data_IF_067960599410
#
_entry.id   IF_067960599410
#
_cell.length_a   1.000
_cell.length_b   1.000
_cell.length_c   1.000
_cell.angle_alpha   90.00
_cell.angle_beta   90.00
_cell.angle_gamma   90.00
#
_symmetry.space_group_name_H-M   'P 1'
#
loop_
_entity.id
_entity.type
_entity.pdbx_description
1 polymer ?
#
# COMPACT_ATOMS: atom_id res chain seq x y z
N UNK A 1 -1.42 10.32 24.47
CA UNK A 1 -2.09 9.61 24.08
C UNK A 1 -1.62 7.86 23.63
N UNK A 2 -1.87 6.96 24.07
CA UNK A 2 -1.72 5.52 23.50
C UNK A 2 -2.27 5.08 21.95
N UNK A 3 -1.45 4.77 21.87
CA UNK A 3 -1.82 4.78 20.15
C UNK A 3 -0.98 3.57 19.90
N UNK A 4 -1.60 1.88 18.98
CA UNK A 4 -0.86 1.52 18.54
C UNK A 4 -1.27 1.45 16.84
N UNK A 5 -0.03 0.88 16.01
CA UNK A 5 -0.74 0.32 14.58
C UNK A 5 -0.77 -0.85 14.68
N UNK A 6 -1.68 -1.63 13.89
CA UNK A 6 -1.68 -2.87 14.22
C UNK A 6 -2.71 -3.29 12.39
N UNK A 7 -2.11 -4.17 12.13
CA UNK A 7 -2.07 -4.40 10.44
C UNK A 7 -2.93 -6.32 10.83
N UNK A 8 -3.91 -6.56 10.00
CA UNK A 8 -4.14 -7.94 10.07
C UNK A 8 -2.71 -8.87 9.21
N UNK A 9 -1.82 -8.39 8.61
CA UNK A 9 -0.93 -9.26 8.32
C UNK A 9 0.83 -8.39 8.35
N UNK A 10 1.78 -9.43 8.58
CA UNK A 10 2.98 -8.46 8.23
C UNK A 10 3.53 -7.68 7.64
N UNK A 11 3.96 -6.60 8.20
CA UNK A 11 4.52 -5.33 7.06
C UNK A 11 5.35 -6.57 6.13
N UNK A 12 5.25 -6.01 4.48
CA UNK A 12 6.46 -6.53 3.54
C UNK A 12 7.80 -6.32 3.93
N UNK A 13 8.05 -7.50 3.29
CA UNK A 13 10.00 -6.56 3.62
C UNK A 13 10.21 -5.32 3.38
N UNK A 14 9.64 -5.28 1.53
CA UNK A 14 10.08 -4.11 1.33
C UNK A 14 9.87 -2.90 1.71
N UNK A 15 9.24 -2.20 2.94
CA UNK A 15 8.59 -1.51 3.70
C UNK A 15 9.32 -1.83 4.93
N UNK A 16 9.82 -2.59 5.40
CA UNK A 16 10.23 -2.51 6.66
C UNK A 16 11.14 -1.65 7.51
N UNK A 17 11.54 -0.83 6.47
CA UNK A 17 12.10 0.76 7.11
C UNK A 17 11.67 1.58 7.27
N UNK A 18 9.97 1.14 7.01
CA UNK A 18 9.40 2.56 7.58
C UNK A 18 8.69 2.04 8.59
N UNK A 19 8.99 1.10 9.59
CA UNK A 19 8.77 0.54 10.69
C UNK A 19 9.55 0.03 11.78
N UNK A 20 9.99 1.92 12.29
CA UNK A 20 10.66 2.29 12.88
C UNK A 20 10.30 2.31 14.28
N UNK A 21 11.55 1.56 15.13
CA UNK A 21 10.99 1.26 16.37
C UNK A 21 10.03 -0.06 16.71
N UNK A 22 9.95 -0.91 15.47
CA UNK A 22 8.92 -1.79 15.42
C UNK A 22 7.62 -1.93 15.60
N UNK A 23 7.11 -0.25 15.30
CA UNK A 23 5.94 0.72 15.83
C UNK A 23 4.74 -0.04 14.72
N UNK A 24 4.87 -1.03 13.73
CA UNK A 24 3.75 -1.46 13.01
C UNK A 24 3.64 -2.94 13.64
N UNK A 25 2.71 -3.29 14.33
CA UNK A 25 2.86 -4.79 14.93
C UNK A 25 1.54 -5.53 14.32
N UNK A 26 1.78 -6.73 13.89
CA UNK A 26 0.57 -7.76 13.39
C UNK A 26 -0.46 -7.77 14.39
N UNK A 27 -1.56 -8.04 14.07
CA UNK A 27 -2.58 -8.54 14.85
C UNK A 27 -2.44 -9.91 15.69
N UNK A 28 -2.42 -10.01 17.27
CA UNK A 28 -2.32 -11.53 17.62
C UNK A 28 -3.54 -11.52 18.68
N UNK A 29 -4.20 -11.61 18.71
CA UNK A 29 -5.72 -12.39 19.46
C UNK A 29 -5.51 -12.00 20.89
N UNK A 30 -4.47 -12.84 21.08
CA UNK A 30 -4.05 -13.15 22.91
C UNK A 30 -3.75 -11.76 23.53
N UNK A 31 -2.23 -10.96 22.29
CA UNK A 31 -1.57 -10.05 22.76
C UNK A 31 -2.40 -8.63 22.84
N UNK A 32 -3.28 -8.04 21.54
CA UNK A 32 -4.01 -7.16 20.96
C UNK A 32 -5.62 -6.87 21.59
N UNK A 33 -6.05 -7.93 21.37
CA UNK A 33 -7.78 -8.14 21.90
C UNK A 33 -7.78 -7.36 23.26
N UNK A 34 -7.35 -7.50 24.17
CA UNK A 34 -7.43 -6.46 25.38
C UNK A 34 -7.08 -5.08 25.42
N UNK A 35 -6.27 -4.54 24.89
CA UNK A 35 -5.92 -3.30 23.99
C UNK A 35 -6.99 -2.45 23.44
N UNK A 36 -7.40 -3.42 22.35
CA UNK A 36 -8.26 -2.84 21.28
C UNK A 36 -9.72 -2.36 22.09
N UNK A 37 -9.94 -3.14 22.73
CA UNK A 37 -10.94 -3.16 23.07
C UNK A 37 -11.41 -1.78 24.14
N UNK A 38 -10.39 -1.55 24.36
CA UNK A 38 -10.03 -0.37 25.39
C UNK A 38 -10.18 1.13 24.07
N UNK A 39 -9.77 0.72 23.19
CA UNK A 39 -9.40 1.68 21.95
C UNK A 39 -10.93 2.72 22.17
N UNK A 40 -10.87 4.16 22.13
CA UNK A 40 -12.25 5.21 21.68
C UNK A 40 -12.11 5.29 20.46
N UNK A 41 -10.92 4.91 19.57
CA UNK A 41 -11.01 5.24 18.03
C UNK A 41 -10.59 4.63 17.36
N UNK A 42 -10.62 3.50 16.05
CA UNK A 42 -9.99 3.10 15.36
C UNK A 42 -9.93 3.91 13.89
N UNK A 43 -8.85 3.78 13.37
CA UNK A 43 -8.51 4.98 12.35
C UNK A 43 -7.81 3.86 11.23
N UNK A 44 -8.39 3.27 10.25
CA UNK A 44 -8.33 3.12 8.67
C UNK A 44 -7.93 3.64 7.82
N UNK A 45 -6.42 3.06 7.18
CA UNK A 45 -6.52 4.10 6.01
C UNK A 45 -6.03 3.06 5.27
N UNK A 46 -6.60 3.65 3.71
CA UNK A 46 -6.53 2.76 2.13
C UNK A 46 -6.79 1.64 1.86
N UNK A 47 -7.92 1.39 2.75
CA UNK A 47 -8.37 0.01 2.50
C UNK A 47 -9.33 -0.29 1.56
N UNK A 48 -10.02 0.45 1.01
CA UNK A 48 -10.84 0.42 -0.37
C UNK A 48 -12.46 -0.27 0.56
N UNK A 49 -12.16 -0.92 1.18
CA UNK A 49 -13.07 -2.46 1.44
C UNK A 49 -13.25 -2.27 3.20
N UNK A 50 -13.95 -2.10 4.31
CA UNK A 50 -13.22 -2.45 5.95
C UNK A 50 -13.15 -4.36 6.32
N UNK A 51 -13.96 -5.17 5.00
CA UNK A 51 -13.73 -6.25 5.35
C UNK A 51 -12.06 -7.05 4.98
N UNK A 52 -11.49 -6.06 4.13
CA UNK A 52 -9.78 -6.52 4.32
C UNK A 52 -9.10 -6.06 5.33
N UNK A 53 -9.68 -5.25 6.54
CA UNK A 53 -8.72 -5.59 7.87
C UNK A 53 -8.95 -6.94 8.44
N UNK A 54 -10.08 -7.88 8.12
CA UNK A 54 -10.17 -9.24 8.49
C UNK A 54 -10.35 -9.45 9.92
N UNK A 55 -9.47 -10.23 10.65
CA UNK A 55 -9.53 -10.31 12.21
C UNK A 55 -9.33 -8.87 13.53
N UNK A 56 -8.52 -8.04 12.77
CA UNK A 56 -8.95 -6.44 13.39
C UNK A 56 -10.27 -6.28 13.14
N UNK A 57 -11.21 -6.34 11.93
CA UNK A 57 -12.58 -5.89 11.85
C UNK A 57 -13.32 -6.40 13.28
N UNK A 58 -13.24 -8.23 13.35
CA UNK A 58 -13.89 -8.86 14.16
C UNK A 58 -14.07 -8.09 15.52
N UNK A 59 -12.70 -7.71 15.76
CA UNK A 59 -12.18 -7.17 17.44
C UNK A 59 -13.31 -6.07 17.29
N UNK A 60 -13.16 -5.18 16.35
CA UNK A 60 -13.25 -3.83 16.43
C UNK A 60 -15.06 -3.83 16.19
N UNK A 61 -15.55 -4.28 15.90
CA UNK A 61 -17.24 -4.37 15.59
C UNK A 61 -17.59 -5.39 16.95
N UNK A 62 -16.66 -6.46 17.57
CA UNK A 62 -17.35 -6.80 18.15
C UNK A 62 -17.78 -6.18 19.59
N UNK A 63 -16.93 -5.06 19.61
CA UNK A 63 -16.38 -4.31 20.72
C UNK A 63 -17.48 -3.03 20.70
N UNK A 64 -18.02 -2.47 19.19
CA UNK A 64 -18.47 -1.44 18.81
C UNK A 64 -17.48 -0.28 18.72
N UNK A 65 -16.69 -0.23 18.33
CA UNK A 65 -15.53 0.44 18.69
C UNK A 65 -15.59 1.52 17.47
N UNK A 66 -15.76 3.50 17.47
CA UNK A 66 -16.17 3.61 16.47
C UNK A 66 -15.11 3.45 15.59
N UNK A 67 -14.87 3.75 14.21
CA UNK A 67 -14.05 3.37 12.88
C UNK A 67 -14.28 4.57 11.89
N UNK A 68 -13.17 5.63 12.11
CA UNK A 68 -12.87 6.17 11.09
C UNK A 68 -12.36 5.98 9.71
N UNK A 69 -12.40 6.40 8.84
CA UNK A 69 -11.89 6.08 7.10
C UNK A 69 -11.24 7.00 6.78
N UNK A 70 -10.05 7.06 6.36
CA UNK A 70 -9.43 8.01 5.50
C UNK A 70 -8.99 7.48 4.21
N UNK A 71 -9.58 7.68 3.19
CA UNK A 71 -9.24 6.93 1.83
C UNK A 71 -9.28 7.59 0.46
N UNK A 72 -8.71 7.20 -0.39
CA UNK A 72 -9.04 7.89 -2.32
C UNK A 72 -9.74 6.66 -2.89
N UNK A 73 -10.07 5.80 -2.75
CA UNK A 73 -11.03 4.44 -3.20
C UNK A 73 -12.34 5.08 -3.09
N UNK A 74 -13.22 4.85 -4.57
CA UNK A 74 -14.64 4.69 -3.96
C UNK A 74 -15.21 3.75 -2.63
N UNK A 75 -16.08 4.00 -2.16
CA UNK A 75 -16.90 2.91 -1.29
C UNK A 75 -18.23 2.83 -1.66
N UNK A 76 -18.81 1.82 -1.44
CA UNK A 76 -20.16 1.37 -1.50
C UNK A 76 -20.80 2.10 -0.29
N UNK A 77 -21.97 2.49 -0.29
CA UNK A 77 -22.83 3.02 0.61
C UNK A 77 -22.80 2.09 1.90
N UNK A 78 -22.82 0.71 2.01
CA UNK A 78 -22.91 0.26 3.09
C UNK A 78 -21.41 -0.20 3.83
N UNK A 79 -20.58 0.95 3.99
CA UNK A 79 -19.10 0.55 3.73
C UNK A 79 -18.44 0.38 5.46
N UNK A 80 -19.46 0.28 6.29
CA UNK A 80 -19.50 0.02 8.15
C UNK A 80 -18.60 0.75 8.62
N UNK A 81 -18.23 1.89 8.01
CA UNK A 81 -17.28 3.12 8.80
C UNK A 81 -18.29 3.86 9.71
N UNK A 82 -18.02 4.53 10.55
CA UNK A 82 -18.95 5.50 11.58
C UNK A 82 -18.31 6.67 10.62
N UNK A 83 -17.47 6.88 10.19
CA UNK A 83 -17.10 8.32 9.81
C UNK A 83 -15.99 7.77 8.72
N UNK A 84 -16.80 8.38 7.22
CA UNK A 84 -15.67 7.70 5.99
C UNK A 84 -16.01 9.14 5.18
N UNK A 85 -13.88 9.34 5.24
CA UNK A 85 -13.56 10.44 4.71
C UNK A 85 -12.89 10.06 3.28
N UNK A 86 -13.48 10.02 2.49
CA UNK A 86 -12.73 9.76 1.29
C UNK A 86 -12.87 10.85 -0.17
N UNK A 87 -11.55 10.78 -0.73
CA UNK A 87 -11.62 12.08 -1.97
C UNK A 87 -11.06 11.39 -2.86
N UNK A 88 -11.94 10.91 -3.86
CA UNK A 88 -11.25 9.64 -4.87
C UNK A 88 -10.74 11.08 -6.19
N UNK A 89 -10.69 12.13 -6.24
CA UNK A 89 -9.41 12.61 -6.88
C UNK A 89 -8.18 13.02 -6.16
N UNK A 90 -8.19 12.48 -5.08
CA UNK A 90 -6.48 12.56 -4.70
C UNK A 90 -6.34 11.41 -5.28
N UNK A 91 -4.38 11.63 -5.47
CA UNK A 91 -3.76 10.70 -6.01
C UNK A 91 -3.45 9.62 -4.78
N UNK A 92 -3.60 9.99 -3.88
CA UNK A 92 -3.02 8.91 -2.95
C UNK A 92 -3.72 8.86 -1.56
N UNK A 93 -4.07 8.07 -0.65
CA UNK A 93 -4.50 8.73 0.67
C UNK A 93 -3.12 9.32 1.54
N UNK A 94 -1.99 8.92 0.84
CA UNK A 94 -1.14 10.29 1.83
C UNK A 94 -1.11 11.61 0.99
N UNK A 95 -1.63 11.94 0.34
CA UNK A 95 -2.04 13.29 -0.09
C UNK A 95 -2.92 14.18 1.05
N UNK A 96 -4.37 12.90 0.97
CA UNK A 96 -4.77 13.38 2.41
C UNK A 96 -4.80 13.71 3.75
N UNK A 97 -3.93 12.81 4.09
CA UNK A 97 -2.91 12.47 5.23
C UNK A 97 -1.70 13.88 5.40
N UNK A 98 -0.96 14.16 4.18
CA UNK A 98 -0.02 15.48 3.87
C UNK A 98 -1.14 16.64 4.34
N UNK A 99 -2.16 16.82 3.93
CA UNK A 99 -3.39 17.83 3.83
C UNK A 99 -3.59 17.96 5.11
N UNK A 100 -4.29 16.97 5.74
CA UNK A 100 -4.60 17.28 7.40
C UNK A 100 -3.37 17.72 8.37
N UNK A 101 -2.45 16.76 8.22
CA UNK A 101 -1.36 17.05 9.21
C UNK A 101 -0.79 18.71 8.69
N UNK A 102 -0.65 19.33 7.97
CA UNK A 102 -0.49 20.67 7.34
C UNK A 102 -1.73 21.45 8.13
N UNK A 103 -2.93 21.35 7.85
CA UNK A 103 -4.03 22.14 8.59
C UNK A 103 -4.06 22.00 10.58
N UNK A 104 -3.72 20.63 11.20
CA UNK A 104 -3.71 19.70 12.37
C UNK A 104 -2.48 20.25 13.07
N UNK A 105 -1.20 20.30 12.61
CA UNK A 105 0.12 20.78 13.35
C UNK A 105 0.58 21.84 13.24
N UNK A 106 1.05 22.48 14.44
CA UNK A 106 1.60 23.65 14.52
C UNK A 106 3.12 23.85 14.25
N UNK A 107 3.67 22.40 13.90
CA UNK A 107 5.15 21.61 14.29
C UNK A 107 5.33 21.21 13.01
N UNK A 108 6.10 21.69 12.33
CA UNK A 108 6.54 20.98 10.37
C UNK A 108 7.10 19.70 10.77
N UNK A 109 6.98 19.27 9.72
CA UNK A 109 6.79 17.76 9.07
C UNK A 109 8.23 17.26 9.88
N UNK A 110 8.26 15.87 10.34
CA UNK A 110 9.77 15.53 10.06
C UNK A 110 10.21 14.37 8.69
N UNK A 111 11.41 14.84 8.75
CA UNK A 111 11.56 13.41 7.90
C UNK A 111 10.79 12.08 7.82
N UNK A 112 10.77 11.59 8.54
CA UNK A 112 10.09 10.11 9.05
C UNK A 112 8.79 10.20 8.95
N UNK A 113 7.98 10.83 8.66
CA UNK A 113 6.81 10.98 8.45
C UNK A 113 6.69 11.82 7.04
N UNK A 114 7.83 12.58 6.52
CA UNK A 114 7.73 12.79 5.27
C UNK A 114 8.45 11.23 4.05
N UNK A 115 8.97 10.61 4.60
CA UNK A 115 9.64 9.45 4.37
C UNK A 115 7.93 8.57 3.98
N UNK A 116 7.48 8.53 5.23
CA UNK A 116 5.66 7.68 4.69
C UNK A 116 5.10 8.55 3.64
N UNK A 117 4.78 9.54 4.08
CA UNK A 117 3.85 10.35 2.80
C UNK A 117 4.57 10.05 1.23
N UNK A 118 5.83 10.35 1.41
CA UNK A 118 6.92 10.10 -0.14
C UNK A 118 6.76 8.84 -0.38
N UNK A 119 7.17 7.70 0.45
CA UNK A 119 6.47 6.65 -0.13
C UNK A 119 5.34 5.94 -0.51
N UNK A 120 4.10 6.49 0.37
CA UNK A 120 2.35 6.18 -0.45
C UNK A 120 2.05 7.00 -1.51
N UNK A 121 2.54 8.28 -1.78
CA UNK A 121 2.44 9.06 -2.70
C UNK A 121 3.32 8.36 -4.35
N UNK A 122 4.25 8.21 -4.25
CA UNK A 122 5.17 7.53 -4.80
C UNK A 122 4.47 5.96 -5.41
N UNK A 123 4.44 5.36 -4.37
CA UNK A 123 3.47 4.31 -4.83
C UNK A 123 1.92 3.89 -5.55
N UNK A 124 1.30 5.20 -5.20
CA UNK A 124 -0.22 4.96 -5.64
C UNK A 124 0.21 6.17 -7.33
N UNK A 125 0.99 6.98 -7.47
CA UNK A 125 1.08 7.11 -8.53
C UNK A 125 2.26 6.43 -9.70
N UNK A 126 2.51 5.16 -9.11
CA UNK A 126 3.53 4.71 -10.10
C UNK A 126 5.07 5.40 -10.47
N UNK A 127 5.62 5.66 -9.34
CA UNK A 127 6.44 6.15 -9.09
C UNK A 127 6.12 7.73 -10.19
N UNK A 128 5.57 8.39 -9.74
CA UNK A 128 4.54 9.46 -10.32
C UNK A 128 4.45 9.70 -12.13
N UNK A 129 4.14 8.40 -12.56
CA UNK A 129 4.24 8.22 -14.54
C UNK A 129 2.43 8.11 -14.52
N UNK A 130 1.72 7.32 -13.55
CA UNK A 130 -0.02 7.02 -14.03
C UNK A 130 -0.28 8.56 -14.10
N UNK A 131 -1.63 8.45 -14.72
CA UNK A 131 -2.71 9.41 -14.67
C UNK A 131 -2.98 10.07 -13.62
N UNK A 132 -2.97 9.57 -12.65
CA UNK A 132 -3.57 10.42 -11.25
C UNK A 132 -2.35 11.33 -10.64
N UNK A 133 -1.39 11.45 -11.41
CA UNK A 133 -0.35 12.22 -10.35
C UNK A 133 -0.80 13.37 -11.43
N UNK A 134 -0.41 14.63 -10.23
CA UNK A 134 -0.77 15.99 -10.70
C UNK A 134 0.32 17.00 -9.81
N UNK A 135 0.02 18.24 -10.11
CA UNK A 135 1.26 19.22 -9.14
C UNK A 135 1.07 18.63 -8.03
N UNK A 136 0.17 18.13 -7.09
CA UNK A 136 0.36 18.83 -5.87
C UNK A 136 0.69 17.62 -5.66
N UNK A 137 0.80 16.33 -6.00
CA UNK A 137 1.79 15.07 -5.79
C UNK A 137 3.77 15.48 -6.08
N UNK A 138 3.65 16.29 -7.27
CA UNK A 138 5.15 16.91 -7.35
C UNK A 138 5.38 17.92 -5.95
N UNK A 139 4.53 18.80 -5.79
CA UNK A 139 4.62 19.52 -4.79
C UNK A 139 4.93 18.95 -3.75
N UNK A 140 4.49 17.80 -2.89
CA UNK A 140 4.69 16.65 -2.07
C UNK A 140 6.17 16.60 -2.01
N UNK A 141 6.28 15.90 -2.93
CA UNK A 141 8.07 15.55 -3.43
C UNK A 141 8.73 16.66 -2.80
N UNK A 142 9.01 17.47 -3.33
CA UNK A 142 9.72 18.58 -2.91
C UNK A 142 9.83 18.67 -1.92
N UNK A 143 8.53 19.27 -0.73
CA UNK A 143 8.28 19.20 0.44
C UNK A 143 9.50 18.10 0.92
N UNK A 144 9.15 16.78 0.57
CA UNK A 144 9.70 15.84 1.35
C UNK A 144 11.10 15.43 0.81
N UNK A 145 11.56 15.87 -0.34
CA UNK A 145 13.41 16.12 -0.19
C UNK A 145 14.05 17.21 0.31
N UNK A 146 13.23 18.57 0.59
CA UNK A 146 14.01 19.63 1.40
C UNK A 146 13.94 19.09 3.33
N UNK A 147 13.13 18.11 3.46
CA UNK A 147 13.37 17.58 4.93
C UNK A 147 14.23 16.59 4.76
N UNK A 148 15.17 16.07 3.52
CA UNK A 148 16.35 15.32 3.67
C UNK A 148 15.75 13.85 3.56
N UNK A 149 14.45 13.62 2.74
CA UNK A 149 14.04 12.35 2.29
C UNK A 149 15.05 11.84 1.09
N UNK A 150 15.65 10.40 1.15
CA UNK A 150 16.58 10.30 -0.06
C UNK A 150 15.60 9.55 -0.77
N UNK A 151 14.88 9.78 -2.22
CA UNK A 151 14.19 9.24 -2.85
C UNK A 151 14.59 8.01 -3.59
N UNK A 152 16.08 8.09 -3.90
CA UNK A 152 17.05 6.88 -4.41
C UNK A 152 16.52 5.82 -3.82
N UNK A 153 17.12 5.73 -2.52
CA UNK A 153 17.48 4.83 -1.19
C UNK A 153 15.88 4.25 -1.03
N UNK A 154 14.75 5.01 -1.50
CA UNK A 154 13.31 4.60 -0.96
C UNK A 154 13.24 3.47 -2.06
N UNK A 155 13.52 4.33 -3.86
CA UNK A 155 13.41 3.51 -5.03
C UNK A 155 14.16 2.12 -4.90
N UNK A 156 14.71 2.20 -4.73
CA UNK A 156 16.25 0.98 -4.48
C UNK A 156 15.60 -0.22 -3.49
N UNK A 157 14.55 -0.06 -2.16
CA UNK A 157 14.12 -0.48 -1.34
C UNK A 157 12.91 -1.26 -1.89
N UNK A 158 11.84 -0.76 -2.48
CA UNK A 158 11.12 -1.34 -3.27
C UNK A 158 10.90 -1.49 -4.48
N UNK A 159 11.73 -1.20 -5.10
CA UNK A 159 11.56 -1.75 -6.34
C UNK A 159 13.06 -2.31 -7.31
N UNK A 160 13.83 -2.19 -6.41
CA UNK A 160 15.27 -2.92 -7.07
C UNK A 160 15.47 -3.63 -6.14
N UNK A 161 15.12 -4.47 -5.08
CA UNK A 161 15.22 -5.20 -3.97
C UNK A 161 14.58 -6.93 -4.35
N UNK A 162 14.71 -7.07 -5.88
CA UNK A 162 14.21 -8.22 -6.01
C UNK A 162 14.91 -9.48 -5.62
N UNK A 163 14.32 -10.55 -5.77
CA UNK A 163 14.72 -11.84 -5.27
C UNK A 163 15.50 -12.51 -6.20
N UNK A 164 16.56 -13.65 -6.30
CA UNK A 164 16.86 -14.19 -7.34
C UNK A 164 15.49 -15.23 -7.86
N UNK A 165 14.64 -16.13 -7.08
CA UNK A 165 13.68 -16.49 -6.62
C UNK A 165 12.50 -15.40 -8.07
N UNK A 166 11.83 -14.44 -7.39
CA UNK A 166 11.54 -13.78 -7.93
C UNK A 166 11.75 -13.12 -9.51
N UNK A 167 13.20 -13.25 -9.78
CA UNK A 167 13.84 -12.65 -11.31
C UNK A 167 13.31 -14.08 -11.80
N UNK A 168 13.62 -15.19 -11.51
CA UNK A 168 13.87 -16.67 -12.16
C UNK A 168 12.09 -17.06 -12.61
N UNK A 169 11.20 -16.75 -11.83
CA UNK A 169 9.38 -17.12 -11.98
C UNK A 169 8.85 -16.23 -12.60
N UNK A 170 9.67 -14.78 -12.88
CA UNK A 170 9.41 -14.06 -13.84
C UNK A 170 9.46 -14.34 -15.31
N UNK A 171 11.15 -14.49 -15.54
CA UNK A 171 11.56 -14.96 -16.54
C UNK A 171 10.49 -15.96 -17.24
N UNK A 172 10.55 -17.37 -16.37
CA UNK A 172 9.48 -17.98 -17.04
C UNK A 172 7.89 -17.96 -17.47
N UNK A 173 7.18 -16.78 -16.36
CA UNK A 173 6.20 -16.14 -16.71
C UNK A 173 6.04 -15.59 -18.08
N UNK A 174 7.13 -14.71 -18.69
CA UNK A 174 7.53 -13.87 -19.57
C UNK A 174 7.88 -14.93 -20.91
N UNK A 175 8.26 -15.83 -20.40
CA UNK A 175 8.87 -16.97 -21.47
C UNK A 175 7.21 -17.79 -22.41
N UNK A 176 6.49 -17.99 -21.39
CA UNK A 176 4.95 -18.40 -21.63
C UNK A 176 3.55 -17.04 -21.51
N UNK A 177 3.76 -16.33 -22.07
CA UNK A 177 2.66 -15.22 -22.26
C UNK A 177 2.16 -15.37 -24.07
N UNK A 178 0.96 -15.56 -23.53
CA UNK A 178 0.62 -15.97 -24.96
C UNK A 178 -0.50 -14.60 -25.39
N UNK A 179 -0.95 -14.22 -27.00
CA UNK A 179 -1.38 -13.41 -27.43
C UNK A 179 -2.31 -13.70 -28.35
N UNK A 180 -3.55 -12.89 -28.15
CA UNK A 180 -4.82 -13.43 -28.88
C UNK A 180 -5.10 -11.88 -29.39
N UNK A 181 -6.14 -11.57 -30.10
CA UNK A 181 -6.88 -10.19 -30.47
C UNK A 181 -5.90 -9.15 -31.48
N UNK A 182 -5.40 -10.20 -32.57
CA UNK A 182 -3.53 -9.43 -33.11
C UNK A 182 -3.19 -9.10 -32.06
N UNK A 183 -3.16 -9.58 -30.86
CA UNK A 183 -1.76 -9.50 -29.62
C UNK A 183 -2.30 -7.90 -28.96
N UNK A 184 -3.58 -7.60 -28.93
CA UNK A 184 -4.29 -6.36 -28.01
C UNK A 184 -4.44 -6.96 -26.70
N UNK A 185 -4.48 -8.63 -27.13
CA UNK A 185 -5.21 -9.33 -25.70
C UNK A 185 -3.85 -9.87 -25.29
N UNK A 186 -2.94 -10.12 -23.83
CA UNK A 186 -2.03 -10.93 -23.60
C UNK A 186 -2.04 -11.61 -21.95
N UNK A 187 -1.58 -12.80 -21.82
CA UNK A 187 -1.73 -13.38 -20.58
C UNK A 187 -1.21 -14.47 -20.15
N UNK A 188 -0.99 -14.58 -19.36
CA UNK A 188 0.24 -15.57 -18.36
C UNK A 188 -0.45 -16.53 -17.19
N UNK A 189 0.09 -17.72 -17.16
CA UNK A 189 -0.62 -18.16 -16.18
C UNK A 189 1.25 -18.49 -14.82
N UNK A 190 0.97 -18.15 -14.00
CA UNK A 190 2.05 -18.93 -12.73
C UNK A 190 1.46 -19.89 -12.20
N UNK A 191 1.92 -21.13 -12.35
CA UNK A 191 1.32 -22.67 -12.12
C UNK A 191 1.85 -22.60 -10.96
N UNK A 192 1.50 -23.73 -9.78
CA UNK A 192 2.18 -24.16 -8.60
C UNK A 192 3.06 -24.91 -8.69
N UNK A 193 3.44 -25.74 -10.06
CA UNK A 193 5.22 -26.04 -10.48
C UNK A 193 5.93 -25.20 -10.36
N UNK A 194 4.87 -24.53 -11.18
CA UNK A 194 6.34 -23.01 -11.30
C UNK A 194 6.64 -22.22 -9.93
N UNK A 195 5.79 -22.11 -8.96
CA UNK A 195 5.62 -21.77 -7.12
C UNK A 195 7.06 -23.04 -7.03
N UNK A 196 6.77 -23.86 -6.91
CA UNK A 196 7.44 -25.12 -6.14
C UNK A 196 8.95 -25.08 -7.05
N UNK A 197 8.96 -25.33 -8.34
CA UNK A 197 10.41 -25.00 -8.93
C UNK A 197 11.59 -24.24 -8.55
N UNK A 198 11.05 -22.53 -8.05
CA UNK A 198 11.82 -21.69 -7.66
C UNK A 198 11.42 -21.30 -6.65
N UNK A 199 11.07 -22.30 -5.63
CA UNK A 199 10.50 -22.09 -4.02
C UNK A 199 10.03 -20.35 -3.61
N UNK A 200 9.05 -20.28 -4.61
CA UNK A 200 8.73 -18.79 -4.94
C UNK A 200 7.68 -18.60 -4.07
N UNK A 201 6.91 -17.59 -3.40
CA UNK A 201 6.28 -17.24 -2.41
C UNK A 201 4.82 -16.11 -3.52
N UNK A 202 3.47 -16.63 -2.81
CA UNK A 202 2.66 -15.15 -3.45
C UNK A 202 3.61 -13.74 -3.46
N UNK A 203 4.08 -13.48 -2.78
CA UNK A 203 5.17 -11.87 -2.83
C UNK A 203 6.19 -11.85 -3.82
N UNK A 204 6.48 -13.51 -4.43
CA UNK A 204 7.53 -12.52 -5.29
C UNK A 204 6.51 -12.67 -6.69
N UNK A 205 5.61 -12.56 -6.64
CA UNK A 205 4.48 -12.38 -7.65
C UNK A 205 4.12 -10.66 -8.15
N UNK A 206 4.16 -9.75 -7.18
CA UNK A 206 3.86 -8.87 -7.39
C UNK A 206 4.03 -8.10 -8.50
N UNK A 207 3.64 -7.06 -9.50
CA UNK A 207 3.59 -6.54 -10.06
C UNK A 207 4.08 -7.59 -11.44
N UNK A 208 3.51 -8.72 -11.90
CA UNK A 208 3.74 -9.39 -12.68
C UNK A 208 3.25 -8.70 -14.01
N UNK A 209 1.51 -8.12 -13.26
CA UNK A 209 0.93 -7.76 -14.34
C UNK A 209 0.97 -6.53 -15.16
N UNK A 210 2.12 -5.96 -14.11
CA UNK A 210 2.42 -4.65 -14.93
C UNK A 210 3.59 -4.33 -16.49
N UNK A 211 4.61 -5.94 -16.06
CA UNK A 211 5.42 -6.42 -17.18
C UNK A 211 4.60 -6.44 -18.36
N UNK A 212 3.37 -7.33 -18.41
CA UNK A 212 2.35 -7.78 -19.65
C UNK A 212 1.58 -6.16 -19.68
N UNK A 213 1.53 -5.35 -19.17
CA UNK A 213 0.71 -4.35 -19.50
C UNK A 213 1.72 -2.86 -20.33
N UNK A 214 2.89 -3.60 -20.17
CA UNK A 214 4.17 -2.25 -20.48
C UNK A 214 4.61 -2.58 -21.99
N UNK A 215 3.96 -4.07 -22.56
CA UNK A 215 4.21 -4.66 -24.09
C UNK A 215 3.56 -3.54 -25.03
N UNK A 216 4.27 -3.35 -26.07
CA UNK A 216 3.75 -2.67 -27.36
C UNK A 216 2.70 -2.73 -27.37
N UNK A 217 1.41 -2.34 -27.60
CA UNK A 217 0.22 -2.43 -28.65
C UNK A 217 -0.75 -3.57 -27.55
N UNK A 218 -0.78 -4.29 -26.86
CA UNK A 218 -1.30 -4.93 -25.37
C UNK A 218 -2.36 -4.10 -24.54
N UNK A 219 -3.61 -4.06 -25.04
CA UNK A 219 -4.59 -3.49 -24.27
C UNK A 219 -5.57 -3.98 -23.12
N UNK A 220 -5.00 -5.47 -22.77
CA UNK A 220 -6.01 -6.27 -21.77
C UNK A 220 -4.77 -7.40 -21.12
#
# INVERSE_FOLDING_TARGET
KDVKIINCSPTPEMYDFLNIDSCIETYEAEEHSGWVKKADLAIVFDVGDFERTRSVKDVIDNNSIPVMNIDHHPHPDNHGFTHNIVDIKSAATGCMVRSYLKEARDKPLTKEICEGIYVAVMTDTGCFRHSNTDTYCHSIAIECLEKGVNTNSIYQLIYENSSKTRVSVLGEMISNIEYDLDGEFAWSIVTNSMMKKYHATKNDLEGFSDFIRSIKGVEV
#
